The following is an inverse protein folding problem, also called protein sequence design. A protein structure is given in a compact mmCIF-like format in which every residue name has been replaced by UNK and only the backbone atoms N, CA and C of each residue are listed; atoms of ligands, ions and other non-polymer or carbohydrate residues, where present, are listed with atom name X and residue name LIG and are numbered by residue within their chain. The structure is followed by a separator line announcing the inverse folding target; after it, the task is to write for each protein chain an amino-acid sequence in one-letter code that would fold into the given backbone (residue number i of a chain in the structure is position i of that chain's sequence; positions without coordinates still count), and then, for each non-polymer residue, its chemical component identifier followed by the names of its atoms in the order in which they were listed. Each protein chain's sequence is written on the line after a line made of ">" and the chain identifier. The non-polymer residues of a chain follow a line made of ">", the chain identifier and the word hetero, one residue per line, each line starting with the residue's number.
data_IF_654605714690
#
_entry.id   IF_654605714690
#
_cell.length_a   1.000
_cell.length_b   1.000
_cell.length_c   1.000
_cell.angle_alpha   90.00
_cell.angle_beta   90.00
_cell.angle_gamma   90.00
#
_symmetry.space_group_name_H-M   'P 1'
#
loop_
_entity.id
_entity.type
_entity.pdbx_description
1 polymer ?
#
# COMPACT_ATOMS: atom_id res chain seq x y z
N UNK A 1 -11.37 9.49 -17.25
CA UNK A 1 -9.90 10.12 -17.01
C UNK A 1 -9.03 9.47 -17.79
N UNK A 2 -8.18 9.33 -18.44
CA UNK A 2 -6.93 8.38 -18.77
C UNK A 2 -6.05 8.62 -17.44
N UNK A 3 -5.88 7.45 -17.26
CA UNK A 3 -4.91 7.19 -16.07
C UNK A 3 -3.46 8.25 -16.12
N UNK A 4 -3.27 8.62 -14.91
CA UNK A 4 -2.09 10.11 -15.08
C UNK A 4 -0.71 8.88 -14.89
N UNK A 5 0.02 8.78 -16.07
CA UNK A 5 1.41 8.39 -16.10
C UNK A 5 2.66 9.33 -15.08
N UNK A 6 2.32 8.27 -13.93
CA UNK A 6 3.23 8.98 -12.89
C UNK A 6 5.09 8.89 -13.38
N UNK A 7 5.01 8.18 -14.13
CA UNK A 7 6.55 8.00 -14.67
C UNK A 7 7.01 9.28 -15.29
N UNK A 8 5.92 9.01 -16.45
CA UNK A 8 6.14 9.70 -17.40
C UNK A 8 6.40 11.56 -16.69
N UNK A 9 5.66 11.76 -15.90
CA UNK A 9 5.83 13.19 -15.23
C UNK A 9 7.03 12.98 -14.59
N UNK A 10 7.49 11.93 -13.72
CA UNK A 10 8.71 12.22 -13.20
C UNK A 10 9.74 12.79 -14.04
N UNK A 11 9.90 11.68 -14.98
CA UNK A 11 11.12 12.21 -16.74
C UNK A 11 10.75 13.33 -17.16
N UNK A 12 9.70 13.89 -17.09
CA UNK A 12 9.27 15.15 -17.71
C UNK A 12 10.28 16.49 -16.91
N UNK A 13 9.14 16.55 -15.89
CA UNK A 13 9.88 17.16 -14.55
C UNK A 13 11.20 16.96 -13.67
N UNK A 14 12.22 15.88 -14.32
CA UNK A 14 12.97 15.93 -13.62
C UNK A 14 14.38 16.71 -14.45
N UNK A 15 15.33 17.48 -13.55
CA UNK A 15 16.57 18.08 -14.06
C UNK A 15 16.99 17.51 -15.13
N UNK A 16 17.35 18.01 -16.49
CA UNK A 16 17.44 17.66 -17.71
C UNK A 16 19.52 17.71 -17.73
N UNK A 17 19.80 16.56 -18.51
CA UNK A 17 21.54 16.75 -17.99
C UNK A 17 22.21 17.80 -18.77
N UNK A 18 23.10 18.22 -18.46
CA UNK A 18 24.01 19.39 -19.40
C UNK A 18 23.99 19.07 -20.63
N UNK A 19 24.16 19.81 -21.38
CA UNK A 19 24.28 19.27 -22.69
C UNK A 19 26.06 19.11 -23.52
N UNK A 20 26.07 18.41 -24.39
CA UNK A 20 27.49 18.36 -25.17
C UNK A 20 27.57 19.18 -25.96
N UNK A 21 28.54 19.82 -26.65
CA UNK A 21 29.20 20.42 -27.87
C UNK A 21 28.91 19.38 -28.97
N UNK A 22 27.85 20.11 -29.55
CA UNK A 22 27.75 19.55 -31.21
C UNK A 22 29.05 19.35 -32.10
N UNK A 23 30.21 20.33 -31.30
CA UNK A 23 31.21 20.78 -32.09
C UNK A 23 31.69 19.19 -32.13
N UNK A 24 32.68 19.39 -30.59
CA UNK A 24 33.67 18.84 -30.17
C UNK A 24 33.07 17.29 -29.13
N UNK A 25 32.11 17.66 -28.47
CA UNK A 25 31.00 16.25 -27.83
C UNK A 25 31.52 16.55 -26.45
N UNK A 26 32.45 17.51 -26.32
CA UNK A 26 32.21 18.16 -25.07
C UNK A 26 30.87 18.59 -23.97
N UNK A 27 31.29 17.97 -22.78
CA UNK A 27 29.94 18.62 -22.05
C UNK A 27 30.02 19.86 -22.01
N UNK A 28 28.89 20.91 -22.07
CA UNK A 28 29.23 22.68 -22.26
C UNK A 28 28.96 23.01 -21.07
N UNK A 29 29.07 24.44 -20.78
CA UNK A 29 28.57 25.16 -19.67
C UNK A 29 27.83 25.76 -19.69
N UNK A 30 27.76 26.49 -18.56
CA UNK A 30 26.12 27.39 -18.64
C UNK A 30 26.85 28.64 -18.28
N UNK A 31 26.10 29.25 -19.62
CA UNK A 31 26.68 30.78 -20.03
C UNK A 31 26.04 31.72 -19.62
N UNK A 32 24.40 31.58 -19.45
CA UNK A 32 23.79 32.86 -18.93
C UNK A 32 22.13 32.06 -18.60
N UNK A 33 21.67 32.35 -17.37
CA UNK A 33 20.42 31.81 -16.74
C UNK A 33 19.66 33.08 -16.70
N UNK A 34 18.15 33.02 -17.52
CA UNK A 34 17.21 34.15 -17.81
C UNK A 34 16.02 33.05 -17.36
N UNK A 35 15.53 33.17 -16.32
CA UNK A 35 14.15 32.42 -15.52
C UNK A 35 14.15 30.91 -16.27
N UNK A 36 13.32 30.47 -17.15
CA UNK A 36 13.96 29.09 -17.59
C UNK A 36 14.20 28.80 -18.83
N UNK A 37 15.08 29.81 -19.15
CA UNK A 37 16.37 29.60 -19.79
C UNK A 37 17.47 29.68 -20.08
N UNK A 38 18.60 28.59 -20.28
CA UNK A 38 19.89 28.48 -19.79
C UNK A 38 19.90 28.18 -21.06
N UNK A 39 21.28 29.03 -21.23
CA UNK A 39 21.95 29.15 -22.09
C UNK A 39 23.79 28.23 -22.13
N UNK A 40 23.82 27.48 -22.52
CA UNK A 40 25.26 26.58 -22.49
C UNK A 40 26.30 27.05 -24.09
N UNK A 41 27.30 27.10 -23.84
CA UNK A 41 27.86 27.29 -24.27
C UNK A 41 29.90 26.68 -24.23
N UNK A 42 30.34 26.11 -25.13
CA UNK A 42 31.56 24.99 -25.33
C UNK A 42 32.31 26.13 -25.20
N UNK A 43 33.68 27.01 -23.94
CA UNK A 43 34.30 27.46 -23.79
C UNK A 43 35.71 27.11 -24.01
N UNK A 44 35.77 25.96 -24.42
CA UNK A 44 37.26 25.39 -24.37
C UNK A 44 37.57 25.06 -23.38
N UNK A 45 37.86 25.47 -22.35
CA UNK A 45 38.45 26.05 -20.49
C UNK A 45 37.99 25.00 -20.32
N UNK A 46 38.99 24.44 -19.04
CA UNK A 46 39.43 23.36 -18.49
C UNK A 46 39.64 24.19 -17.00
N UNK A 47 38.80 23.59 -15.92
CA UNK A 47 39.08 24.75 -14.52
C UNK A 47 40.31 23.58 -13.45
N UNK A 48 41.29 23.71 -13.00
CA UNK A 48 41.68 22.91 -11.93
C UNK A 48 42.63 23.70 -11.07
N UNK A 49 43.04 23.42 -10.30
CA UNK A 49 43.74 23.99 -9.24
C UNK A 49 44.63 25.29 -9.42
N UNK A 50 44.81 25.21 -10.61
CA UNK A 50 45.99 26.21 -11.29
C UNK A 50 45.19 27.29 -12.04
N UNK A 51 44.12 27.42 -12.22
CA UNK A 51 42.97 28.30 -12.36
C UNK A 51 42.67 27.91 -13.98
N UNK A 52 42.11 29.07 -14.62
CA UNK A 52 41.44 28.58 -15.96
C UNK A 52 42.29 28.39 -17.40
N UNK A 53 41.83 27.45 -17.61
CA UNK A 53 43.02 27.17 -19.04
C UNK A 53 42.12 26.84 -20.15
N UNK A 54 42.40 27.33 -21.18
CA UNK A 54 42.16 27.40 -22.51
C UNK A 54 42.80 25.89 -23.50
N UNK A 55 42.03 25.21 -23.90
CA UNK A 55 42.62 24.29 -25.41
C UNK A 55 43.37 25.20 -26.16
N UNK A 56 44.87 24.30 -26.82
CA UNK A 56 45.34 25.63 -27.68
C UNK A 56 44.33 26.30 -28.73
N UNK A 57 44.60 27.25 -29.21
CA UNK A 57 43.79 28.20 -30.31
C UNK A 57 42.58 28.36 -29.84
N UNK A 58 41.66 28.52 -28.43
CA UNK A 58 40.66 28.37 -27.83
C UNK A 58 40.83 29.67 -27.10
N UNK A 59 39.73 30.91 -26.97
CA UNK A 59 39.89 31.45 -26.01
C UNK A 59 37.81 31.91 -26.22
N UNK A 60 37.71 33.10 -24.76
CA UNK A 60 36.38 33.08 -24.56
C UNK A 60 35.61 33.21 -25.41
N UNK A 61 35.96 33.77 -26.32
CA UNK A 61 34.75 34.31 -27.72
C UNK A 61 35.40 34.45 -28.96
N UNK A 62 35.63 32.77 -29.16
CA UNK A 62 36.33 32.29 -30.47
C UNK A 62 34.94 31.61 -31.31
N UNK A 63 35.33 31.78 -32.72
CA UNK A 63 34.09 31.27 -33.69
C UNK A 63 33.33 29.71 -33.27
N UNK A 64 34.01 28.83 -31.86
CA UNK A 64 33.39 27.64 -31.47
C UNK A 64 33.03 27.90 -30.80
N UNK A 65 32.73 28.93 -29.54
CA UNK A 65 32.07 29.36 -28.49
C UNK A 65 31.00 29.92 -29.11
N UNK A 66 30.85 31.08 -30.17
CA UNK A 66 29.93 31.59 -30.90
C UNK A 66 29.20 30.58 -31.39
N UNK A 67 29.48 29.42 -32.45
CA UNK A 67 28.90 28.98 -33.19
C UNK A 67 28.34 27.51 -31.79
N UNK A 68 29.13 26.94 -30.62
CA UNK A 68 28.58 26.29 -30.02
C UNK A 68 27.31 26.35 -29.35
N UNK A 69 26.86 27.74 -28.97
CA UNK A 69 25.74 27.93 -28.07
C UNK A 69 24.15 27.70 -28.47
N UNK A 70 23.80 26.78 -27.26
CA UNK A 70 22.88 26.72 -27.19
C UNK A 70 21.88 26.62 -26.29
N UNK A 71 20.51 27.52 -26.42
CA UNK A 71 19.68 28.05 -25.36
C UNK A 71 18.18 26.77 -24.89
N UNK A 72 18.19 25.96 -24.03
CA UNK A 72 17.05 25.13 -23.93
C UNK A 72 16.42 26.03 -22.76
N UNK A 73 14.95 25.81 -23.04
CA UNK A 73 13.98 25.88 -21.68
C UNK A 73 13.92 25.00 -20.35
N UNK A 74 14.19 25.20 -19.54
CA UNK A 74 14.66 24.24 -18.52
C UNK A 74 13.04 24.25 -17.61
N UNK A 75 12.19 23.15 -17.90
CA UNK A 75 10.91 22.77 -17.53
C UNK A 75 10.87 21.93 -16.04
N UNK A 76 12.29 21.53 -15.82
CA UNK A 76 12.47 20.92 -14.32
C UNK A 76 11.48 21.21 -13.36
N UNK A 77 10.57 20.71 -12.72
CA UNK A 77 9.84 21.43 -11.48
C UNK A 77 10.18 20.39 -10.21
N UNK A 78 10.76 20.88 -9.16
CA UNK A 78 10.86 20.23 -7.93
C UNK A 78 9.86 20.16 -7.23
N UNK A 79 8.84 21.01 -7.28
CA UNK A 79 7.55 20.57 -6.71
C UNK A 79 6.58 19.91 -6.92
N UNK A 80 5.92 19.81 -8.68
CA UNK A 80 6.08 18.60 -9.16
C UNK A 80 5.87 17.36 -8.98
N UNK A 81 7.64 17.25 -8.16
CA UNK A 81 8.10 15.76 -8.03
C UNK A 81 7.67 15.97 -6.68
N UNK A 82 7.43 16.52 -5.90
CA UNK A 82 7.04 16.37 -4.40
C UNK A 82 5.83 16.10 -4.14
N UNK A 83 5.03 16.53 -4.85
CA UNK A 83 3.79 16.45 -5.10
C UNK A 83 3.31 15.08 -5.27
N UNK A 84 4.13 14.58 -6.45
CA UNK A 84 4.05 12.68 -7.25
C UNK A 84 4.29 12.00 -5.81
N UNK A 85 5.44 12.22 -5.34
CA UNK A 85 5.84 11.47 -3.78
C UNK A 85 4.92 11.84 -2.99
N UNK A 86 4.20 12.60 -2.61
CA UNK A 86 3.18 13.16 -1.58
C UNK A 86 2.33 11.85 -1.80
N UNK A 87 1.46 11.68 -3.26
CA UNK A 87 0.64 11.35 -4.00
C UNK A 87 1.24 9.68 -4.05
N UNK A 88 2.16 9.35 -3.75
CA UNK A 88 2.63 8.03 -3.83
C UNK A 88 2.62 7.61 -2.46
N UNK A 89 2.86 8.35 -1.52
CA UNK A 89 2.93 8.10 0.00
C UNK A 89 1.49 8.15 0.50
N UNK A 90 0.66 8.91 -0.21
CA UNK A 90 -0.90 8.61 0.23
C UNK A 90 -1.47 7.81 -0.26
N UNK A 91 -1.53 7.52 -1.06
CA UNK A 91 -1.67 5.71 -1.99
C UNK A 91 -1.15 4.44 -1.42
N UNK A 92 -0.17 4.85 -0.83
CA UNK A 92 0.45 3.95 -0.35
C UNK A 92 -0.33 3.12 1.39
N UNK A 93 -0.09 4.62 2.21
CA UNK A 93 -1.11 4.82 3.10
C UNK A 93 -2.75 4.01 3.39
N UNK A 94 -3.36 4.49 1.73
CA UNK A 94 -5.02 4.05 1.82
C UNK A 94 -4.91 2.80 1.49
N UNK A 95 -3.67 1.82 0.98
CA UNK A 95 -3.93 0.44 0.22
C UNK A 95 -3.62 -0.16 1.82
N UNK A 96 -2.21 0.44 2.98
CA UNK A 96 -2.44 -0.55 4.33
C UNK A 96 -3.51 -0.68 4.37
N UNK A 97 -4.19 0.67 4.95
CA UNK A 97 -5.31 0.75 5.98
C UNK A 97 -6.16 0.05 5.13
N UNK A 98 -6.50 -0.64 3.64
CA UNK A 98 -7.57 -1.20 3.07
C UNK A 98 -6.76 -2.83 3.40
N UNK A 99 -5.73 -3.06 3.32
CA UNK A 99 -5.15 -4.50 3.74
C UNK A 99 -5.58 -4.77 4.92
N UNK A 100 -5.30 -4.23 6.37
CA UNK A 100 -5.19 -4.05 7.20
C UNK A 100 -6.91 -4.40 7.61
N UNK A 101 -7.94 -3.59 7.08
CA UNK A 101 -9.21 -3.31 7.25
C UNK A 101 -9.83 -5.12 6.55
N UNK A 102 -9.71 -5.06 5.70
CA UNK A 102 -10.31 -6.38 5.00
C UNK A 102 -9.34 -7.47 5.86
N UNK A 103 -8.33 -8.20 6.59
CA UNK A 103 -8.18 -8.67 8.06
C UNK A 103 -8.41 -8.84 8.78
N UNK A 104 -9.52 -7.71 9.81
CA UNK A 104 -10.19 -7.87 10.31
C UNK A 104 -11.26 -8.28 10.13
N UNK A 105 -12.38 -7.76 9.15
CA UNK A 105 -13.44 -8.58 8.26
C UNK A 105 -13.15 -10.48 7.92
N UNK A 106 -12.31 -10.81 7.27
CA UNK A 106 -12.24 -11.99 7.36
C UNK A 106 -11.74 -13.04 9.04
N UNK A 107 -11.69 -12.05 10.07
CA UNK A 107 -11.52 -12.46 11.23
C UNK A 107 -12.39 -13.17 11.65
N UNK A 108 -13.65 -11.37 11.85
CA UNK A 108 -14.74 -11.72 12.05
C UNK A 108 -15.72 -12.40 11.19
N UNK A 109 -16.02 -12.89 10.04
CA UNK A 109 -16.08 -13.88 9.21
C UNK A 109 -16.33 -15.11 9.92
N UNK A 110 -14.70 -15.80 9.89
CA UNK A 110 -14.20 -16.57 10.64
C UNK A 110 -14.87 -17.19 12.13
N UNK A 111 -14.99 -16.10 12.82
CA UNK A 111 -15.39 -16.05 14.38
C UNK A 111 -17.29 -16.26 14.28
N UNK A 112 -17.86 -15.41 13.53
CA UNK A 112 -18.99 -16.11 13.25
C UNK A 112 -19.25 -17.18 12.63
N UNK A 113 -18.93 -17.89 11.98
CA UNK A 113 -19.20 -19.50 10.86
C UNK A 113 -18.75 -20.50 12.15
N UNK A 114 -17.83 -19.94 13.04
CA UNK A 114 -17.35 -20.72 14.02
C UNK A 114 -18.10 -20.58 15.09
N UNK A 115 -19.03 -19.47 15.71
CA UNK A 115 -20.04 -19.36 16.47
C UNK A 115 -20.72 -20.06 16.03
N UNK A 116 -21.55 -19.76 14.71
CA UNK A 116 -22.88 -20.93 13.73
C UNK A 116 -22.53 -22.05 14.10
N UNK A 117 -21.13 -22.98 13.85
CA UNK A 117 -21.15 -24.49 14.21
C UNK A 117 -21.32 -24.41 15.60
N UNK A 118 -20.94 -23.60 16.50
CA UNK A 118 -20.73 -24.23 17.99
C UNK A 118 -22.57 -24.49 18.48
N UNK A 119 -23.06 -23.29 17.78
CA UNK A 119 -24.75 -23.10 17.59
C UNK A 119 -25.26 -24.14 17.14
N UNK A 120 -25.89 -24.69 16.31
CA UNK A 120 -25.73 -25.89 15.73
C UNK A 120 -25.15 -27.41 16.72
N UNK A 121 -24.33 -27.59 16.62
CA UNK A 121 -23.68 -28.64 17.69
C UNK A 121 -24.42 -28.38 19.05
N UNK A 122 -24.72 -27.73 19.90
CA UNK A 122 -25.56 -27.41 20.67
C UNK A 122 -26.94 -27.33 20.71
N UNK A 123 -27.55 -27.12 19.63
CA UNK A 123 -28.95 -27.65 19.35
C UNK A 123 -29.12 -29.00 19.09
N UNK A 124 -28.15 -29.58 18.25
CA UNK A 124 -27.94 -31.03 18.22
C UNK A 124 -27.91 -31.59 19.67
N UNK A 125 -27.23 -31.45 20.04
CA UNK A 125 -26.58 -32.26 21.48
C UNK A 125 -28.37 -32.13 22.41
N UNK A 126 -28.71 -30.56 22.53
CA UNK A 126 -29.74 -30.34 23.17
C UNK A 126 -31.05 -31.45 22.80
N UNK A 127 -31.19 -31.56 21.21
CA UNK A 127 -32.71 -32.71 20.93
C UNK A 127 -32.14 -34.20 21.78
N UNK A 128 -30.66 -34.53 21.08
CA UNK A 128 -30.19 -35.67 22.39
C UNK A 128 -30.72 -35.87 23.48
N UNK A 129 -30.51 -34.69 24.15
CA UNK A 129 -30.51 -34.85 25.78
C UNK A 129 -32.17 -34.69 25.99
N UNK A 130 -32.82 -34.13 25.30
CA UNK A 130 -34.43 -33.72 25.43
C UNK A 130 -34.93 -35.04 24.69
N UNK A 131 -34.18 -36.06 23.68
CA UNK A 131 -34.55 -37.80 23.58
C UNK A 131 -34.33 -38.89 24.32
N UNK A 132 -33.21 -38.26 25.16
CA UNK A 132 -32.29 -39.44 25.90
C UNK A 132 -33.25 -39.28 27.37
N UNK A 133 -33.97 -38.08 27.79
CA UNK A 133 -35.10 -37.97 28.95
C UNK A 133 -36.13 -38.35 28.88
N UNK A 134 -36.60 -38.44 27.32
CA UNK A 134 -38.05 -38.91 27.67
C UNK A 134 -37.95 -40.33 27.38
N UNK A 135 -36.90 -41.24 26.94
CA UNK A 135 -36.38 -42.19 27.00
C UNK A 135 -36.08 -42.80 28.49
N UNK A 136 -35.44 -42.33 29.39
CA UNK A 136 -35.30 -42.62 30.52
C UNK A 136 -36.80 -42.74 31.80
N UNK A 137 -37.68 -41.44 31.23
CA UNK A 137 -38.88 -41.57 31.66
C UNK A 137 -39.61 -42.78 31.46
N UNK A 138 -39.32 -43.22 29.96
CA UNK A 138 -40.55 -44.38 29.61
C UNK A 138 -39.46 -45.96 30.07
N UNK A 139 -38.57 -45.85 30.30
CA UNK A 139 -37.81 -46.86 31.66
C UNK A 139 -38.31 -46.77 32.77
N UNK A 140 -38.03 -48.13 33.02
CA UNK A 140 -38.61 -48.59 34.58
C UNK A 140 -38.84 -47.39 35.30
N UNK A 141 -39.63 -46.41 35.36
CA UNK A 141 -39.91 -45.52 36.27
C UNK A 141 -39.66 -45.82 37.69
N UNK A 142 -39.89 -47.19 38.63
CA UNK A 142 -39.83 -47.54 39.85
C UNK A 142 -37.97 -48.09 40.12
N UNK A 143 -37.11 -47.54 39.19
CA UNK A 143 -35.88 -47.62 39.59
C UNK A 143 -35.04 -46.05 40.14
N UNK A 144 -34.49 -46.47 41.08
CA UNK A 144 -33.16 -45.00 41.72
C UNK A 144 -32.66 -44.42 40.42
N UNK A 145 -32.25 -45.39 39.93
CA UNK A 145 -31.63 -44.50 38.95
C UNK A 145 -31.83 -43.31 37.94
N UNK A 146 -33.68 -43.91 37.67
CA UNK A 146 -34.53 -43.02 36.67
C UNK A 146 -34.70 -41.55 37.71
N UNK A 147 -34.87 -41.61 38.98
CA UNK A 147 -35.12 -40.33 39.45
C UNK A 147 -34.17 -39.83 39.98
N UNK A 148 -32.76 -40.30 40.26
CA UNK A 148 -31.35 -39.20 40.16
C UNK A 148 -30.98 -38.51 38.74
N UNK A 149 -31.16 -38.99 37.54
CA UNK A 149 -31.03 -39.17 36.32
C UNK A 149 -31.82 -37.78 35.96
N UNK A 150 -33.19 -38.08 36.29
CA UNK A 150 -33.65 -36.89 35.84
C UNK A 150 -33.58 -35.78 36.85
N UNK A 151 -33.35 -35.87 38.29
CA UNK A 151 -33.34 -34.94 39.33
C UNK A 151 -31.85 -34.12 38.66
N UNK A 152 -30.95 -34.48 38.39
CA UNK A 152 -30.08 -34.28 37.85
C UNK A 152 -29.93 -33.24 36.34
N UNK A 153 -30.82 -33.77 35.53
CA UNK A 153 -30.98 -33.26 34.50
C UNK A 153 -31.74 -31.63 34.25
N UNK A 154 -32.46 -32.03 35.61
CA UNK A 154 -33.26 -30.47 35.80
C UNK A 154 -32.78 -29.40 36.36
N UNK A 155 -32.29 -30.03 37.43
CA UNK A 155 -30.76 -29.03 38.58
C UNK A 155 -29.76 -28.23 37.46
N UNK A 156 -29.67 -29.00 36.43
CA UNK A 156 -28.59 -28.52 35.16
C UNK A 156 -28.96 -27.42 34.13
N UNK A 157 -30.40 -27.46 34.09
CA UNK A 157 -30.92 -26.96 33.33
C UNK A 157 -30.97 -27.08 31.71
N UNK A 158 -31.29 -28.71 31.98
CA UNK A 158 -31.13 -29.18 30.28
C UNK A 158 -32.23 -29.65 29.87
N UNK A 159 -33.30 -29.86 30.89
CA UNK A 159 -34.50 -30.14 30.56
C UNK A 159 -35.33 -29.19 31.19
N UNK A 160 -36.70 -28.33 30.92
CA UNK A 160 -37.59 -27.83 31.40
C UNK A 160 -38.46 -28.68 32.46
N UNK A 161 -39.06 -27.55 33.78
CA UNK A 161 -40.08 -28.43 34.57
C UNK A 161 -41.43 -29.24 33.66
N UNK A 162 -41.69 -28.52 32.25
CA UNK A 162 -42.28 -28.81 31.54
C UNK A 162 -41.95 -30.37 30.89
N UNK A 163 -41.02 -30.24 30.57
CA UNK A 163 -40.44 -31.44 29.89
C UNK A 163 -40.81 -32.75 30.75
N UNK A 164 -40.69 -32.93 32.02
CA UNK A 164 -40.65 -33.37 33.53
C UNK A 164 -42.47 -34.33 33.30
N UNK A 165 -43.01 -32.88 33.73
CA UNK A 165 -44.82 -33.41 33.58
C UNK A 165 -45.65 -33.67 32.48
N UNK A 166 -44.99 -33.63 31.12
CA UNK A 166 -45.78 -33.86 30.17
C UNK A 166 -45.16 -35.39 29.50
#
# INVERSE_FOLDING_TARGET
>A
MTALNKQALRERYSPKPVPECHICGKEMTVQRISSSRITYGCTGATYDDNGCHYTEGRSIADDHYEQSRVTIVDVSDPDVLALLDELDSANGYASAYEDEKWHYHGLAESEGERADRAEKQVEELTMWVKRLAHSLRNARPNSKLHGAAMNYLSRKGLISVEDILR
#
